data_IF_657381803536
#
_entry.id   IF_657381803536
#
_cell.length_a   1.000
_cell.length_b   1.000
_cell.length_c   1.000
_cell.angle_alpha   90.00
_cell.angle_beta   90.00
_cell.angle_gamma   90.00
#
_symmetry.space_group_name_H-M   'P 1'
#
loop_
_entity.id
_entity.type
_entity.pdbx_description
1 polymer ?
#
# COMPACT_ATOMS: atom_id res chain seq x y z
N UNK A 1 6.50 -30.68 13.10
CA UNK A 1 6.89 -30.14 11.45
C UNK A 1 7.79 -28.91 11.83
N UNK A 2 7.92 -27.72 11.91
CA UNK A 2 8.95 -26.82 11.73
C UNK A 2 10.10 -27.52 12.61
N UNK A 3 9.92 -27.65 14.23
CA UNK A 3 10.85 -28.14 14.87
C UNK A 3 11.27 -29.56 14.51
N UNK A 4 10.95 -30.45 14.48
CA UNK A 4 11.41 -31.21 13.64
C UNK A 4 12.67 -30.98 12.17
N UNK A 5 12.08 -30.39 11.54
CA UNK A 5 13.05 -29.98 10.95
C UNK A 5 14.46 -28.73 10.95
N UNK A 6 13.94 -28.17 11.90
CA UNK A 6 15.62 -27.20 12.87
C UNK A 6 16.23 -28.38 13.84
N UNK A 7 15.64 -29.45 14.13
CA UNK A 7 16.41 -30.37 14.62
C UNK A 7 17.35 -31.49 13.33
N UNK A 8 16.72 -31.67 12.63
CA UNK A 8 17.52 -32.35 11.64
C UNK A 8 18.32 -31.66 10.75
N UNK A 9 18.29 -29.97 11.00
CA UNK A 9 18.98 -29.46 10.24
C UNK A 9 20.59 -28.99 11.30
N UNK A 10 19.86 -29.09 12.46
CA UNK A 10 21.30 -28.99 13.92
C UNK A 10 22.08 -30.10 13.68
N UNK A 11 21.38 -31.08 13.16
CA UNK A 11 21.88 -32.57 12.93
C UNK A 11 22.84 -32.55 11.92
N UNK A 12 22.41 -32.64 10.69
CA UNK A 12 22.60 -32.18 9.21
C UNK A 12 24.03 -31.64 9.66
N UNK A 13 24.05 -30.24 10.13
CA UNK A 13 25.43 -29.24 10.13
C UNK A 13 26.57 -29.53 11.51
N UNK A 14 25.74 -30.70 12.28
CA UNK A 14 26.91 -31.37 13.22
C UNK A 14 28.12 -33.02 12.12
N UNK A 15 26.91 -33.26 11.38
CA UNK A 15 27.23 -34.09 10.78
C UNK A 15 28.70 -33.85 9.54
N UNK A 16 28.07 -32.76 8.69
CA UNK A 16 29.08 -32.78 8.00
C UNK A 16 30.27 -31.88 8.53
N UNK A 17 30.51 -31.57 9.61
CA UNK A 17 31.51 -30.80 10.36
C UNK A 17 31.92 -32.05 11.46
N UNK A 18 31.67 -32.87 11.20
CA UNK A 18 32.19 -33.64 12.44
C UNK A 18 33.50 -34.21 12.11
N UNK A 19 34.17 -34.07 10.58
CA UNK A 19 35.40 -34.51 10.67
C UNK A 19 36.52 -33.23 11.08
N UNK A 20 35.92 -32.25 11.26
CA UNK A 20 36.55 -31.12 11.70
C UNK A 20 36.76 -31.55 13.25
N UNK A 21 38.19 -32.05 13.72
CA UNK A 21 38.64 -32.13 14.74
C UNK A 21 39.77 -31.45 15.39
N UNK A 22 40.03 -31.09 16.90
CA UNK A 22 41.14 -30.73 17.50
C UNK A 22 42.29 -31.57 17.22
N UNK A 23 43.77 -31.20 17.87
CA UNK A 23 44.55 -31.96 17.62
C UNK A 23 44.61 -33.53 18.64
N UNK A 24 43.65 -33.23 19.48
CA UNK A 24 43.23 -34.50 20.23
C UNK A 24 41.91 -35.22 20.08
N UNK A 25 41.80 -35.07 18.63
CA UNK A 25 40.50 -36.04 17.80
C UNK A 25 39.28 -35.39 18.54
N UNK A 26 39.15 -34.69 19.15
CA UNK A 26 37.67 -33.74 19.21
C UNK A 26 36.88 -33.21 18.85
N UNK A 27 36.13 -33.30 18.10
CA UNK A 27 35.14 -32.59 17.80
C UNK A 27 34.91 -31.05 18.03
N UNK A 28 35.54 -30.08 16.69
CA UNK A 28 35.31 -28.90 16.97
C UNK A 28 33.90 -28.21 16.57
N UNK A 29 33.08 -28.89 16.01
CA UNK A 29 31.58 -28.48 16.65
C UNK A 29 30.86 -29.51 17.34
N UNK A 30 30.26 -29.13 18.33
CA UNK A 30 29.50 -29.37 19.79
C UNK A 30 27.93 -28.93 19.33
N UNK A 31 27.16 -30.14 19.94
CA UNK A 31 25.46 -29.19 20.70
C UNK A 31 25.97 -29.33 21.40
N UNK A 32 25.53 -27.76 22.16
CA UNK A 32 25.70 -27.26 23.66
C UNK A 32 24.37 -26.50 24.13
N UNK A 33 23.53 -27.25 24.48
CA UNK A 33 21.92 -26.80 24.59
C UNK A 33 21.34 -26.60 23.43
N UNK A 34 20.09 -25.45 24.08
CA UNK A 34 19.16 -24.67 22.94
C UNK A 34 19.23 -23.37 23.53
N UNK A 35 18.79 -23.19 22.29
CA UNK A 35 18.51 -20.79 22.31
C UNK A 35 17.32 -21.83 23.14
N UNK A 36 17.13 -20.02 24.11
CA UNK A 36 15.98 -19.90 25.04
C UNK A 36 14.37 -20.09 24.06
N UNK A 37 13.17 -20.82 24.17
CA UNK A 37 12.31 -20.99 23.22
C UNK A 37 11.83 -19.86 22.74
N UNK A 38 11.11 -19.62 22.19
CA UNK A 38 10.55 -18.65 21.32
C UNK A 38 9.24 -19.28 20.51
N UNK A 39 8.05 -18.36 20.37
CA UNK A 39 6.75 -18.08 20.12
C UNK A 39 7.06 -17.21 18.69
N UNK A 40 6.42 -18.45 17.69
CA UNK A 40 6.37 -17.95 16.37
C UNK A 40 4.89 -17.52 16.48
N UNK A 41 4.37 -16.74 15.70
CA UNK A 41 3.07 -16.81 15.09
C UNK A 41 2.85 -17.12 13.91
N UNK A 42 1.84 -17.95 13.73
CA UNK A 42 1.60 -18.81 12.83
C UNK A 42 -0.01 -18.46 11.91
N UNK A 43 -0.35 -18.71 11.12
CA UNK A 43 -1.50 -18.88 10.77
C UNK A 43 -2.59 -19.84 11.48
N UNK A 44 -2.02 -20.52 12.11
CA UNK A 44 -3.03 -21.52 13.07
C UNK A 44 -2.65 -21.25 14.49
N UNK A 45 -1.91 -20.16 14.71
CA UNK A 45 -1.57 -19.69 16.25
C UNK A 45 -0.08 -19.55 16.54
N UNK A 46 0.20 -19.64 17.45
CA UNK A 46 1.35 -19.61 18.09
C UNK A 46 2.12 -21.08 18.34
N UNK A 47 3.38 -20.80 17.54
CA UNK A 47 3.90 -22.19 17.88
C UNK A 47 5.23 -22.06 18.39
N UNK A 48 5.24 -23.01 19.82
CA UNK A 48 6.81 -22.64 20.30
C UNK A 48 8.21 -23.77 19.72
N UNK A 49 9.11 -23.16 19.61
CA UNK A 49 10.34 -23.57 19.05
C UNK A 49 11.71 -23.28 19.73
N UNK A 50 12.18 -24.33 19.94
CA UNK A 50 13.55 -24.17 20.75
C UNK A 50 14.49 -24.72 19.78
N UNK A 51 14.86 -23.97 19.20
CA UNK A 51 16.55 -23.93 18.57
C UNK A 51 17.22 -25.15 19.39
N UNK A 52 17.79 -26.04 18.74
CA UNK A 52 19.49 -26.09 19.42
C UNK A 52 20.76 -25.87 19.16
N UNK A 53 21.82 -25.36 19.87
CA UNK A 53 22.99 -24.36 19.67
C UNK A 53 23.99 -25.56 19.85
N UNK A 54 24.55 -24.95 18.54
CA UNK A 54 25.92 -25.44 17.97
C UNK A 54 26.76 -24.51 18.17
N UNK A 55 27.85 -24.96 19.02
CA UNK A 55 29.38 -24.10 19.05
C UNK A 55 30.57 -24.74 18.76
N UNK A 56 31.13 -23.43 18.05
CA UNK A 56 32.26 -23.90 17.49
C UNK A 56 33.23 -23.64 18.76
N UNK A 57 34.13 -25.12 18.74
CA UNK A 57 35.04 -24.99 19.62
C UNK A 57 36.67 -24.59 19.66
N UNK A 58 36.66 -23.77 18.12
CA UNK A 58 37.66 -23.51 17.73
C UNK A 58 38.91 -23.13 18.43
N UNK A 59 39.87 -22.65 18.62
CA UNK A 59 40.80 -21.56 19.34
C UNK A 59 41.19 -20.02 18.64
N UNK A 60 41.10 -20.41 18.05
CA UNK A 60 40.64 -18.70 16.97
C UNK A 60 39.19 -18.43 16.99
N UNK A 61 38.80 -17.45 17.59
CA UNK A 61 37.55 -16.69 17.67
C UNK A 61 37.08 -15.76 16.26
N UNK A 62 38.12 -15.87 15.05
CA UNK A 62 37.93 -15.30 13.73
C UNK A 62 37.29 -16.39 12.60
N UNK A 63 37.48 -17.51 13.29
CA UNK A 63 37.20 -18.38 12.32
C UNK A 63 36.32 -19.35 12.77
N UNK A 64 35.27 -19.07 13.93
CA UNK A 64 34.06 -19.80 14.58
C UNK A 64 33.15 -19.66 13.57
N UNK A 65 32.56 -20.81 13.05
CA UNK A 65 31.64 -20.64 12.46
C UNK A 65 30.26 -20.85 13.09
N UNK A 66 28.89 -19.91 12.79
CA UNK A 66 27.81 -19.81 13.22
C UNK A 66 27.00 -20.97 12.60
N UNK A 67 26.28 -21.31 12.68
CA UNK A 67 24.71 -22.27 12.62
C UNK A 67 23.57 -21.08 13.00
N UNK A 68 22.82 -20.95 11.69
CA UNK A 68 21.81 -20.48 11.36
C UNK A 68 20.64 -21.48 10.45
N UNK A 69 18.83 -22.02 11.08
CA UNK A 69 18.71 -22.45 10.42
C UNK A 69 18.08 -22.07 9.07
N UNK A 70 17.79 -22.69 8.09
CA UNK A 70 16.94 -21.71 6.92
C UNK A 70 15.70 -21.90 7.12
N UNK A 71 15.08 -22.96 7.86
CA UNK A 71 14.05 -22.97 8.08
C UNK A 71 13.07 -21.53 9.50
N UNK A 72 14.33 -21.13 10.15
CA UNK A 72 13.82 -20.39 10.92
C UNK A 72 15.19 -19.22 10.55
N UNK A 73 14.94 -18.35 10.19
CA UNK A 73 15.90 -16.90 10.11
C UNK A 73 15.58 -15.85 11.62
N UNK A 74 16.95 -15.86 11.55
CA UNK A 74 17.33 -15.20 12.94
C UNK A 74 16.36 -14.19 13.56
N UNK A 75 15.68 -13.93 14.48
CA UNK A 75 14.72 -13.15 15.17
C UNK A 75 13.40 -13.03 14.86
N UNK A 76 12.80 -13.97 13.93
CA UNK A 76 11.82 -14.61 13.07
C UNK A 76 10.85 -14.41 14.19
N UNK A 77 9.37 -13.62 14.70
CA UNK A 77 8.84 -13.79 15.21
C UNK A 77 6.95 -13.87 14.76
N UNK A 78 6.88 -14.18 13.67
CA UNK A 78 5.76 -14.17 12.72
C UNK A 78 6.53 -14.93 11.14
N UNK A 79 5.42 -15.86 10.68
CA UNK A 79 5.31 -16.15 9.19
C UNK A 79 5.17 -15.01 8.20
N UNK A 80 5.80 -15.07 6.97
CA UNK A 80 5.66 -14.08 6.17
C UNK A 80 4.05 -14.01 5.49
N UNK A 81 3.18 -15.23 5.38
CA UNK A 81 1.66 -15.20 5.30
C UNK A 81 1.02 -14.14 6.50
N UNK A 82 1.33 -14.33 7.86
CA UNK A 82 0.73 -13.03 8.98
C UNK A 82 1.09 -12.17 8.35
N UNK A 83 2.20 -11.96 8.11
CA UNK A 83 2.82 -10.15 7.51
C UNK A 83 1.96 -9.79 6.07
N UNK A 84 1.83 -10.66 5.48
CA UNK A 84 0.37 -10.55 4.23
C UNK A 84 -0.69 -10.33 4.59
N UNK A 85 -0.99 -10.90 6.05
CA UNK A 85 -2.31 -10.47 6.63
C UNK A 85 -2.72 -9.46 6.86
N UNK A 86 -1.73 -8.71 7.51
CA UNK A 86 -1.76 -7.55 8.45
C UNK A 86 -1.95 -6.48 7.85
N UNK A 87 -1.75 -5.72 6.83
CA UNK A 87 -2.20 -4.73 6.04
C UNK A 87 -3.81 -5.04 6.15
N UNK A 88 -4.54 -5.72 5.66
CA UNK A 88 -6.13 -6.26 4.89
C UNK A 88 -6.97 -5.33 5.93
N UNK A 89 -6.88 -5.73 7.04
CA UNK A 89 -8.20 -5.06 7.96
C UNK A 89 -7.81 -3.56 8.40
N UNK A 90 -6.76 -3.10 8.22
CA UNK A 90 -6.55 -1.95 8.08
C UNK A 90 -6.77 -1.11 6.56
N UNK A 91 -6.60 -1.81 5.64
CA UNK A 91 -7.12 -1.51 3.94
C UNK A 91 -8.30 -1.57 4.10
N UNK A 92 -9.30 -2.23 4.97
CA UNK A 92 -10.73 -2.85 5.11
C UNK A 92 -11.47 -1.89 6.25
N UNK A 93 -10.66 -0.30 6.65
CA UNK A 93 -11.08 0.66 7.59
C UNK A 93 -11.22 0.19 8.86
N UNK A 94 -10.88 -1.14 9.14
CA UNK A 94 -10.44 -1.09 10.77
C UNK A 94 -9.36 0.11 11.57
N UNK A 95 -10.63 0.49 12.79
CA UNK A 95 -9.39 1.65 13.33
C UNK A 95 -8.27 0.58 14.02
N UNK A 96 -7.25 1.68 14.07
CA UNK A 96 -5.89 0.92 14.57
C UNK A 96 -6.15 0.61 16.22
N UNK A 97 -7.20 1.43 16.87
CA UNK A 97 -7.56 0.89 18.13
C UNK A 97 -8.02 -0.68 18.37
N UNK A 98 -8.83 -0.98 17.57
CA UNK A 98 -9.84 -2.30 17.56
C UNK A 98 -8.67 -3.37 16.34
N UNK A 99 -8.02 -2.59 16.03
CA UNK A 99 -6.38 -3.90 15.29
C UNK A 99 -5.74 -5.16 15.76
N UNK A 100 -6.05 -4.51 17.24
CA UNK A 100 -5.71 -6.09 18.21
C UNK A 100 -6.51 -6.81 18.67
N UNK A 101 -7.59 -6.51 18.71
CA UNK A 101 -8.59 -7.08 18.95
C UNK A 101 -9.10 -7.88 17.65
N UNK A 102 -9.53 -7.53 16.25
CA UNK A 102 -9.60 -8.00 15.25
C UNK A 102 -8.84 -8.96 14.83
N UNK A 103 -7.53 -8.99 15.51
CA UNK A 103 -6.80 -9.82 15.06
C UNK A 103 -6.14 -10.93 15.77
N UNK A 104 -6.80 -10.70 17.29
CA UNK A 104 -7.06 -11.78 18.42
C UNK A 104 -8.20 -12.70 18.02
N UNK A 105 -9.18 -12.06 17.19
CA UNK A 105 -9.79 -13.36 16.96
C UNK A 105 -9.99 -14.11 15.74
N UNK A 106 -9.06 -13.66 14.53
CA UNK A 106 -8.57 -14.23 13.68
C UNK A 106 -7.24 -15.50 13.90
N UNK A 107 -6.56 -15.06 14.95
CA UNK A 107 -5.11 -15.73 15.25
C UNK A 107 -5.09 -16.17 16.39
N UNK A 108 -6.13 -15.94 17.25
CA UNK A 108 -6.25 -16.74 18.55
C UNK A 108 -5.72 -15.80 19.54
N UNK A 109 -6.23 -15.97 21.19
CA UNK A 109 -6.32 -15.03 22.19
C UNK A 109 -4.71 -15.52 22.95
N UNK A 110 -4.07 -15.88 21.81
CA UNK A 110 -2.24 -15.80 22.32
C UNK A 110 -1.90 -15.72 21.13
N UNK A 111 -2.07 -14.34 20.16
CA UNK A 111 -1.72 -14.13 19.11
C UNK A 111 -0.60 -12.45 19.51
N UNK A 112 0.33 -12.76 20.51
CA UNK A 112 1.03 -11.89 20.67
C UNK A 112 2.42 -10.87 19.56
N UNK A 113 2.31 -9.59 19.96
CA UNK A 113 3.02 -8.82 19.24
C UNK A 113 1.95 -7.96 17.84
N UNK A 114 0.57 -8.27 17.73
CA UNK A 114 -0.27 -7.61 17.13
C UNK A 114 -0.66 -6.40 17.48
N UNK A 115 0.72 -5.51 17.99
CA UNK A 115 0.33 -3.87 18.38
C UNK A 115 0.14 -2.85 17.59
N UNK A 116 -0.58 -1.60 17.96
CA UNK A 116 -0.49 -0.89 17.44
C UNK A 116 0.53 -0.50 16.00
N UNK A 117 1.76 -0.85 17.33
CA UNK A 117 3.38 -0.18 16.61
C UNK A 117 3.37 -0.90 14.92
N UNK A 118 2.52 -2.37 15.04
CA UNK A 118 2.73 -2.88 13.53
C UNK A 118 2.18 -2.05 12.61
N UNK A 119 1.31 -1.60 12.70
CA UNK A 119 0.58 -0.93 11.76
C UNK A 119 1.40 0.40 11.29
N UNK A 120 2.04 1.16 12.78
CA UNK A 120 2.99 1.95 12.37
C UNK A 120 3.60 2.05 11.65
N UNK A 121 4.14 0.75 11.60
CA UNK A 121 5.69 0.44 10.67
C UNK A 121 5.13 0.12 9.38
N UNK A 122 3.92 -0.48 9.32
CA UNK A 122 3.47 -0.89 7.84
C UNK A 122 2.86 0.65 7.59
N UNK A 123 2.76 1.24 7.78
CA UNK A 123 2.97 2.97 7.82
C UNK A 123 3.53 3.28 6.54
N UNK A 124 4.93 3.62 7.69
CA UNK A 124 5.67 3.89 7.29
C UNK A 124 6.47 3.43 6.08
N UNK A 125 6.06 2.00 5.94
CA UNK A 125 6.77 1.33 4.38
C UNK A 125 5.94 1.80 3.81
N UNK A 126 4.60 2.05 3.40
CA UNK A 126 3.34 2.33 2.41
C UNK A 126 4.05 3.93 2.02
N UNK A 127 4.51 4.77 3.18
CA UNK A 127 4.89 6.46 2.70
C UNK A 127 6.00 6.36 1.95
N UNK A 128 7.03 4.87 2.48
CA UNK A 128 8.29 5.09 0.77
C UNK A 128 7.68 4.65 -0.09
N UNK A 129 7.01 3.40 0.07
CA UNK A 129 6.52 3.06 -1.44
C UNK A 129 5.50 3.92 -2.25
N UNK A 130 4.43 5.18 -1.61
CA UNK A 130 3.98 5.91 -2.42
C UNK A 130 4.91 6.84 -2.72
N UNK A 131 6.17 7.29 -1.89
CA UNK A 131 7.10 8.41 -2.16
C UNK A 131 7.94 7.78 -3.68
N UNK A 132 7.86 6.36 -3.49
CA UNK A 132 8.80 6.05 -4.95
C UNK A 132 7.58 6.16 -6.16
N UNK A 133 6.23 5.15 -5.71
CA UNK A 133 4.98 5.57 -7.11
C UNK A 133 4.99 7.10 -7.34
N UNK A 134 5.08 8.03 -6.14
CA UNK A 134 4.84 9.34 -6.99
C UNK A 134 6.09 9.84 -7.47
N UNK A 135 7.19 9.17 -7.53
CA UNK A 135 8.31 9.57 -8.67
C UNK A 135 8.47 8.82 -9.87
N UNK A 136 7.50 8.03 -9.98
CA UNK A 136 7.88 7.04 -11.20
C UNK A 136 7.67 7.63 -12.41
N UNK A 137 8.68 7.24 -13.24
CA UNK A 137 8.27 7.80 -14.45
C UNK A 137 7.42 7.32 -16.03
N UNK A 138 7.26 8.31 -15.91
CA UNK A 138 5.72 8.18 -17.45
C UNK A 138 6.09 8.61 -18.39
N UNK A 139 7.19 8.24 -19.00
CA UNK A 139 8.12 8.56 -20.09
C UNK A 139 7.16 7.90 -21.39
N UNK A 140 6.69 6.38 -20.93
CA UNK A 140 6.22 5.83 -21.57
C UNK A 140 4.26 5.59 -21.75
N UNK A 141 4.15 6.77 -20.94
CA UNK A 141 2.72 6.61 -20.89
C UNK A 141 2.35 7.69 -21.78
N UNK A 142 1.03 7.19 -22.73
CA UNK A 142 0.20 8.07 -23.11
C UNK A 142 -1.80 7.84 -22.74
N UNK A 143 -2.34 8.62 -22.23
CA UNK A 143 -3.18 8.70 -21.81
C UNK A 143 -4.06 9.42 -22.90
N UNK A 144 -5.80 8.72 -23.08
CA UNK A 144 -6.29 8.93 -23.96
C UNK A 144 -7.24 10.61 -23.36
N UNK A 145 -7.75 9.43 -22.07
CA UNK A 145 -8.54 10.30 -21.04
C UNK A 145 -8.07 10.29 -19.91
N UNK A 146 -8.26 11.69 -18.97
CA UNK A 146 -7.88 12.00 -17.53
C UNK A 146 -9.25 12.40 -16.52
N UNK A 147 -10.01 11.49 -15.48
CA UNK A 147 -10.10 12.01 -14.80
C UNK A 147 -9.55 12.79 -13.27
N UNK A 148 -10.49 14.27 -13.28
CA UNK A 148 -9.80 14.57 -12.56
C UNK A 148 -10.58 15.14 -11.22
N UNK A 149 -10.43 14.60 -10.45
CA UNK A 149 -11.49 14.21 -8.81
C UNK A 149 -10.57 15.01 -7.33
N UNK A 150 -11.62 15.80 -6.42
CA UNK A 150 -10.88 16.02 -5.14
C UNK A 150 -11.54 15.65 -4.02
N UNK A 151 -10.89 14.65 -3.04
CA UNK A 151 -12.03 13.82 -2.38
C UNK A 151 -11.20 14.60 -0.90
N UNK A 152 -12.54 15.24 -0.10
CA UNK A 152 -12.61 15.96 0.95
C UNK A 152 -12.35 14.91 1.78
N UNK A 153 -10.97 14.96 2.66
CA UNK A 153 -11.31 13.93 4.36
C UNK A 153 -11.14 15.09 5.44
N UNK A 154 -11.66 14.64 6.43
CA UNK A 154 -12.08 15.56 7.62
C UNK A 154 -10.47 15.04 8.78
N UNK A 155 -9.52 16.00 8.65
CA UNK A 155 -8.14 15.71 8.91
C UNK A 155 -8.06 16.40 10.20
N UNK A 156 -7.70 16.40 11.49
CA UNK A 156 -7.21 17.11 12.30
C UNK A 156 -5.38 17.43 12.32
N UNK A 157 -5.96 18.99 11.15
CA UNK A 157 -4.62 19.59 11.47
C UNK A 157 -4.46 20.39 12.48
N UNK A 158 -3.47 20.63 13.37
CA UNK A 158 -3.66 21.73 14.21
C UNK A 158 -3.76 23.47 14.02
N UNK A 159 -4.37 23.28 12.91
CA UNK A 159 -4.97 25.18 12.47
C UNK A 159 -6.34 24.67 12.15
N UNK A 160 -6.83 24.98 13.76
CA UNK A 160 -8.59 24.89 13.29
C UNK A 160 -8.83 25.46 11.96
N UNK A 161 -8.49 26.68 11.41
CA UNK A 161 -9.17 26.99 10.17
C UNK A 161 -8.94 25.98 8.99
N UNK A 162 -8.28 24.92 8.95
CA UNK A 162 -7.69 23.72 7.66
C UNK A 162 -8.16 22.41 8.34
N UNK A 163 -9.75 22.39 9.00
CA UNK A 163 -10.21 21.06 9.04
C UNK A 163 -10.21 20.21 8.41
N UNK A 164 -10.56 20.54 6.98
CA UNK A 164 -10.38 19.56 5.59
C UNK A 164 -9.32 19.75 4.78
N UNK A 165 -8.79 18.89 4.32
CA UNK A 165 -7.97 18.48 3.54
C UNK A 165 -8.78 18.18 2.52
N UNK A 166 -8.50 18.16 0.83
CA UNK A 166 -8.65 18.07 -0.35
C UNK A 166 -7.73 16.79 -0.77
N UNK A 167 -7.86 15.93 -1.03
CA UNK A 167 -7.00 15.07 -1.72
C UNK A 167 -7.07 14.99 -3.28
N UNK A 168 -6.14 15.69 -3.57
CA UNK A 168 -6.48 16.05 -5.32
C UNK A 168 -6.23 14.51 -6.00
N UNK A 169 -6.90 13.60 -7.02
CA UNK A 169 -7.03 12.95 -7.68
C UNK A 169 -6.59 12.99 -8.62
N UNK A 170 -6.04 11.96 -9.98
CA UNK A 170 -5.75 12.04 -11.13
C UNK A 170 -5.67 10.60 -12.02
N UNK A 171 -6.80 10.37 -12.50
CA UNK A 171 -7.17 8.67 -13.04
C UNK A 171 -6.83 9.12 -14.71
N UNK A 172 -5.83 7.95 -15.33
CA UNK A 172 -6.02 7.82 -16.46
C UNK A 172 -6.03 6.78 -17.69
N UNK A 173 -6.89 6.94 -18.40
CA UNK A 173 -6.96 5.78 -19.18
C UNK A 173 -6.24 5.85 -20.69
N UNK A 174 -5.44 4.54 -20.61
CA UNK A 174 -4.20 4.72 -21.88
C UNK A 174 -5.40 4.13 -23.19
N UNK A 175 -4.29 4.06 -24.43
CA UNK A 175 -4.89 3.80 -25.56
C UNK A 175 -5.81 2.42 -25.57
N UNK A 176 -5.55 1.16 -25.04
CA UNK A 176 -5.58 0.16 -24.81
C UNK A 176 -7.03 0.06 -23.58
N UNK A 177 -7.72 0.97 -23.17
CA UNK A 177 -9.01 1.43 -22.02
C UNK A 177 -8.38 0.91 -20.59
N UNK A 178 -7.01 0.60 -20.44
CA UNK A 178 -6.62 0.68 -19.20
C UNK A 178 -6.44 1.21 -18.82
N UNK A 179 -7.46 1.57 -17.52
CA UNK A 179 -7.27 2.70 -16.10
C UNK A 179 -6.23 2.15 -15.23
N UNK A 180 -5.48 3.58 -14.69
CA UNK A 180 -4.52 3.35 -13.85
C UNK A 180 -4.55 4.90 -13.02
N UNK A 181 -4.21 4.65 -11.76
CA UNK A 181 -3.95 6.28 -11.27
C UNK A 181 -2.63 6.81 -11.72
N UNK A 182 -2.55 7.92 -12.04
CA UNK A 182 -2.02 8.60 -12.23
C UNK A 182 -1.19 9.96 -11.22
N UNK A 183 -1.78 10.55 -10.27
CA UNK A 183 -1.57 10.83 -9.13
C UNK A 183 -2.49 11.24 -8.54
N UNK A 184 -1.87 11.14 -6.72
CA UNK A 184 -3.27 11.42 -5.48
C UNK A 184 -2.24 12.12 -4.70
N UNK A 185 -2.39 13.57 -4.69
CA UNK A 185 -1.35 14.26 -3.73
C UNK A 185 -2.84 14.69 -2.82
N UNK A 186 -1.90 15.19 -1.83
CA UNK A 186 -2.28 15.37 -0.81
C UNK A 186 -2.15 17.23 -1.15
N UNK A 187 -3.80 17.90 -1.54
CA UNK A 187 -3.79 19.60 -1.94
C UNK A 187 -4.28 20.77 -0.30
N UNK A 188 -3.66 21.24 -0.38
CA UNK A 188 -4.44 21.58 0.63
C UNK A 188 -5.56 22.70 0.19
N UNK A 189 -6.02 22.77 -1.02
CA UNK A 189 -7.45 23.12 -1.76
C UNK A 189 -7.34 22.57 -3.29
N UNK A 190 -8.52 22.84 -3.75
CA UNK A 190 -8.89 22.62 -5.06
C UNK A 190 -8.15 24.16 -5.93
N UNK A 191 -7.79 24.54 -5.45
CA UNK A 191 -6.72 25.63 -6.06
C UNK A 191 -6.10 25.76 -7.34
N UNK A 192 -5.78 26.27 -8.50
CA UNK A 192 -5.31 26.65 -9.87
C UNK A 192 -3.37 26.02 -9.16
N UNK A 193 -3.39 26.72 -8.01
CA UNK A 193 -1.76 26.28 -7.67
C UNK A 193 -1.73 25.12 -7.35
N UNK A 194 -1.88 24.37 -6.73
CA UNK A 194 -2.02 22.42 -6.23
C UNK A 194 -2.54 22.12 -7.40
N UNK A 195 -3.08 22.53 -8.47
CA UNK A 195 -3.67 21.57 -9.46
C UNK A 195 -2.45 21.89 -10.53
N UNK A 196 -2.17 22.81 -10.67
CA UNK A 196 -0.52 23.25 -11.30
C UNK A 196 0.04 22.75 -10.51
N UNK A 197 0.91 22.63 -9.84
CA UNK A 197 1.96 21.60 -9.05
C UNK A 197 1.89 20.37 -9.65
N UNK A 198 0.21 19.54 -8.98
CA UNK A 198 0.09 18.25 -9.90
C UNK A 198 0.86 17.89 -11.13
N UNK A 199 -0.14 18.91 -11.95
CA UNK A 199 0.46 18.70 -13.45
C UNK A 199 1.65 18.91 -13.82
N UNK A 200 2.51 19.67 -13.47
CA UNK A 200 3.41 20.26 -13.61
C UNK A 200 4.20 18.88 -13.26
N UNK A 201 4.34 18.08 -11.71
CA UNK A 201 5.13 16.98 -11.59
C UNK A 201 4.70 15.84 -12.52
N UNK A 202 3.79 16.16 -13.62
CA UNK A 202 3.40 14.68 -14.69
C UNK A 202 4.39 14.92 -15.50
N UNK A 203 4.30 16.05 -15.80
CA UNK A 203 5.49 16.33 -16.92
C UNK A 203 6.67 16.29 -16.79
N UNK A 204 7.04 17.09 -15.11
CA UNK A 204 8.99 16.51 -14.45
C UNK A 204 9.26 14.81 -14.40
N UNK A 205 7.71 13.85 -14.55
CA UNK A 205 8.68 12.41 -14.73
C UNK A 205 7.88 12.34 -15.47
N UNK A 206 8.22 12.97 -16.54
CA UNK A 206 8.30 12.76 -18.15
C UNK A 206 6.80 12.05 -18.78
N UNK A 207 5.65 12.91 -18.18
CA UNK A 207 4.27 12.96 -19.36
C UNK A 207 4.68 13.72 -20.36
N UNK A 208 5.29 13.37 -21.43
CA UNK A 208 5.26 14.58 -22.87
C UNK A 208 4.23 14.61 -23.54
N UNK A 209 3.20 13.62 -23.65
CA UNK A 209 1.97 13.26 -24.58
C UNK A 209 0.95 14.07 -23.21
N UNK A 210 0.38 15.37 -23.94
CA UNK A 210 -1.20 16.08 -23.59
C UNK A 210 -2.16 15.06 -23.76
N UNK A 211 -2.82 14.17 -22.43
CA UNK A 211 -4.20 13.79 -22.89
C UNK A 211 -5.26 14.41 -23.64
N UNK A 212 -5.62 13.44 -24.34
CA UNK A 212 -6.93 14.39 -25.42
C UNK A 212 -7.73 14.90 -24.59
N UNK A 213 -8.76 14.33 -23.55
CA UNK A 213 -9.85 14.87 -23.29
C UNK A 213 -9.25 14.62 -21.59
N UNK A 214 -9.55 15.71 -20.91
CA UNK A 214 -9.70 15.70 -19.36
C UNK A 214 -10.94 15.81 -19.30
N UNK A 215 -11.83 15.21 -18.43
CA UNK A 215 -12.77 14.95 -17.26
C UNK A 215 -12.75 15.22 -16.09
N UNK A 216 -13.76 16.55 -15.30
CA UNK A 216 -13.85 16.56 -14.21
C UNK A 216 -14.81 17.58 -13.90
N UNK A 217 -14.69 18.03 -12.64
CA UNK A 217 -16.08 18.48 -11.80
C UNK A 217 -16.39 20.18 -12.13
N UNK A 218 -16.92 20.91 -11.48
CA UNK A 218 -17.06 22.42 -11.65
C UNK A 218 -16.01 23.37 -10.89
N UNK A 219 -14.94 22.99 -10.50
CA UNK A 219 -13.83 23.46 -10.03
C UNK A 219 -13.18 23.89 -10.69
N UNK A 220 -12.94 25.47 -10.50
CA UNK A 220 -12.34 26.34 -11.61
C UNK A 220 -10.55 26.30 -11.45
N UNK A 221 -10.48 25.89 -10.14
CA UNK A 221 -8.90 25.65 -10.64
C UNK A 221 -8.63 23.99 -10.93
N UNK A 222 -8.99 23.26 -11.28
CA UNK A 222 -8.07 22.31 -12.34
C UNK A 222 -8.06 22.81 -13.57
N UNK A 223 -9.13 23.66 -14.21
CA UNK A 223 -9.25 23.85 -15.49
C UNK A 223 -8.36 25.25 -15.91
N UNK A 224 -8.67 26.04 -14.88
CA UNK A 224 -7.34 27.06 -14.86
C UNK A 224 -5.87 26.93 -15.21
N UNK A 225 -5.64 25.66 -14.28
CA UNK A 225 -4.04 24.45 -14.43
C UNK A 225 -3.64 23.87 -15.65
N UNK A 226 -5.18 23.37 -15.74
CA UNK A 226 -4.87 22.66 -16.98
C UNK A 226 -4.96 23.07 -18.98
N UNK A 227 -5.60 23.86 -18.89
CA UNK A 227 -5.27 25.20 -19.69
C UNK A 227 -3.78 25.78 -20.12
N UNK A 228 -3.20 26.30 -18.69
CA UNK A 228 -1.54 26.33 -18.67
C UNK A 228 -0.65 25.50 -19.10
N UNK A 229 -1.07 24.15 -18.54
CA UNK A 229 0.06 22.75 -18.34
C UNK A 229 -0.12 21.94 -19.56
N UNK A 230 -1.82 21.35 -20.48
CA UNK A 230 -1.78 21.28 -21.44
C UNK A 230 -3.21 21.98 -22.03
N UNK A 231 -2.64 22.64 -22.90
CA UNK A 231 -3.57 23.26 -23.22
C UNK A 231 -4.59 23.25 -24.57
N UNK A 232 -3.71 21.66 -25.31
CA UNK A 232 -4.48 20.94 -26.40
C UNK A 232 -5.05 20.03 -26.10
N UNK A 233 -5.29 19.65 -24.62
CA UNK A 233 -6.26 18.65 -24.14
C UNK A 233 -7.74 19.46 -24.13
N UNK A 234 -8.48 18.75 -24.25
CA UNK A 234 -10.01 19.23 -24.73
C UNK A 234 -10.71 18.74 -22.92
N UNK A 235 -11.33 19.94 -23.05
CA UNK A 235 -12.40 19.95 -21.96
C UNK A 235 -13.68 19.35 -21.55
N UNK A 236 -13.96 18.42 -20.89
CA UNK A 236 -15.16 17.74 -20.63
C UNK A 236 -15.75 18.24 -19.09
N UNK A 237 -16.81 18.56 -19.08
CA UNK A 237 -17.51 17.88 -17.26
C UNK A 237 -17.85 16.98 -17.10
N UNK A 238 -17.72 16.50 -16.05
CA UNK A 238 -18.35 15.49 -15.55
C UNK A 238 -19.74 14.72 -15.30
N UNK A 239 -19.83 13.89 -16.49
CA UNK A 239 -21.86 13.49 -16.28
C UNK A 239 -22.15 13.26 -14.81
N UNK A 240 -21.34 12.26 -14.09
CA UNK A 240 -21.69 11.59 -12.88
C UNK A 240 -21.68 12.72 -11.43
N UNK A 241 -20.76 13.42 -11.73
CA UNK A 241 -20.62 15.00 -10.90
C UNK A 241 -22.03 15.90 -11.44
N UNK A 242 -22.20 16.48 -12.35
CA UNK A 242 -23.14 16.64 -12.62
C UNK A 242 -24.82 16.62 -12.66
N UNK A 243 -24.85 15.38 -12.45
CA UNK A 243 -25.98 14.27 -12.63
C UNK A 243 -26.10 14.69 -10.80
N UNK A 244 -25.13 13.97 -9.98
CA UNK A 244 -25.52 14.53 -8.59
C UNK A 244 -25.78 16.12 -8.19
N UNK A 245 -25.05 16.74 -8.67
CA UNK A 245 -25.05 18.20 -8.18
C UNK A 245 -26.69 18.69 -8.61
N UNK A 246 -27.23 18.12 -9.99
CA UNK A 246 -28.51 17.96 -10.09
C UNK A 246 -29.66 17.74 -9.31
N UNK A 247 -29.57 16.09 -8.90
CA UNK A 247 -29.91 15.67 -7.68
C UNK A 247 -30.33 16.04 -6.50
N UNK A 248 -29.10 16.82 -6.20
CA UNK A 248 -28.77 17.32 -4.81
C UNK A 248 -29.83 18.44 -5.05
N UNK A 249 -30.15 19.32 -5.60
CA UNK A 249 -31.28 20.38 -6.05
C UNK A 249 -32.42 20.49 -5.59
N UNK A 250 -32.95 18.48 -6.08
CA UNK A 250 -34.40 17.94 -6.07
C UNK A 250 -35.03 17.59 -4.59
N UNK A 251 -36.07 17.21 -4.30
CA UNK A 251 -36.65 16.32 -3.35
C UNK A 251 -36.52 14.81 -4.10
N UNK A 252 -35.64 14.38 -2.40
CA UNK A 252 -35.58 12.72 -3.05
C UNK A 252 -36.51 11.98 -3.15
N UNK A 253 -37.61 12.01 -3.43
CA UNK A 253 -39.04 11.53 -4.10
C UNK A 253 -39.05 11.47 -5.78
N UNK A 254 -38.31 12.50 -6.60
CA UNK A 254 -38.32 12.62 -7.64
C UNK A 254 -36.80 12.77 -8.51
N UNK A 255 -36.12 12.25 -7.67
CA UNK A 255 -34.86 12.02 -8.29
C UNK A 255 -34.64 10.81 -8.73
N UNK A 256 -35.57 9.68 -8.84
CA UNK A 256 -34.95 8.76 -9.79
C UNK A 256 -35.64 8.61 -11.36
N UNK A 257 -36.55 9.72 -11.27
CA UNK A 257 -37.44 10.04 -12.59
C UNK A 257 -36.13 11.23 -12.88
N UNK A 258 -35.83 12.22 -12.48
CA UNK A 258 -34.72 12.98 -13.17
C UNK A 258 -33.58 12.67 -13.59
N UNK A 259 -33.34 11.35 -12.49
CA UNK A 259 -31.57 10.63 -12.93
C UNK A 259 -31.60 9.79 -14.29
N UNK A 260 -32.97 9.53 -14.50
CA UNK A 260 -33.20 9.44 -15.63
C UNK A 260 -33.56 9.99 -16.87
N UNK A 261 -33.92 10.85 -16.95
CA UNK A 261 -34.82 11.96 -17.75
C UNK A 261 -33.07 12.58 -17.84
N UNK A 262 -32.25 12.65 -17.33
CA UNK A 262 -30.52 13.36 -17.20
C UNK A 262 -29.83 12.33 -18.05
N UNK A 263 -29.84 11.27 -17.89
CA UNK A 263 -29.27 10.07 -18.86
C UNK A 263 -29.76 9.87 -19.56
N UNK A 264 -30.76 10.03 -20.55
CA UNK A 264 -31.06 10.56 -21.43
C UNK A 264 -30.61 10.88 -22.71
N UNK A 265 -30.43 12.50 -22.00
CA UNK A 265 -29.80 13.35 -22.56
C UNK A 265 -28.11 13.19 -23.10
N UNK A 266 -27.41 12.73 -22.10
CA UNK A 266 -25.91 12.09 -22.75
C UNK A 266 -25.65 10.94 -23.01
N UNK A 267 -26.89 10.35 -23.49
CA UNK A 267 -26.99 8.83 -24.48
C UNK A 267 -27.74 9.54 -25.70
N UNK A 268 -28.00 10.83 -25.93
CA UNK A 268 -28.46 11.18 -27.22
C UNK A 268 -28.01 10.81 -28.39
N UNK A 269 -28.28 10.51 -29.44
CA UNK A 269 -27.25 10.21 -30.68
C UNK A 269 -26.89 11.25 -31.03
N UNK A 270 -27.07 12.60 -30.86
CA UNK A 270 -26.47 14.22 -31.56
C UNK A 270 -27.42 14.83 -30.40
N UNK A 271 -26.42 15.88 -30.12
CA UNK A 271 -26.50 17.17 -29.52
C UNK A 271 -28.19 17.47 -29.77
N UNK A 272 -28.42 17.95 -31.10
CA UNK A 272 -30.09 18.51 -31.06
C UNK A 272 -30.91 17.62 -30.87
N UNK A 273 -31.27 16.25 -30.84
CA UNK A 273 -31.85 15.29 -29.96
C UNK A 273 -31.68 15.79 -28.08
N UNK A 274 -30.38 15.99 -27.77
CA UNK A 274 -30.29 16.34 -26.25
C UNK A 274 -31.05 17.74 -26.09
N UNK A 275 -30.84 18.70 -26.74
CA UNK A 275 -31.61 20.15 -26.35
C UNK A 275 -32.88 20.40 -26.76
#
# INVERSE_FOLDING_TARGET
MIQTAIDSEVEGFSERHSRHVDERARRLMVKNGSLPARDILTGAGAVVIKQGRVRDKSSDAGDRMCFTPSVLSAYLRRTDKIEELLPWPYLKGVSIDDFAEALQSLLGENAMGLSANVVVRLKEKWEEEYGTWNRRDLSDKKYVYVWADGIHAKVRLADAANKEQCMLVLMGAKADGKKELIAGNAGYRESEQSWSELLLSLKQRGLREAPKIAVGDGALGFWAALRKVFPDTAEQRCSVHKTANVLNKMPKSVQPKAKGDLHEIWQAETRADAM
#
